data_IF_295545451031
#
_entry.id   IF_295545451031
#
_cell.length_a   1.000
_cell.length_b   1.000
_cell.length_c   1.000
_cell.angle_alpha   90.00
_cell.angle_beta   90.00
_cell.angle_gamma   90.00
#
_symmetry.space_group_name_H-M   'P 1'
#
loop_
_entity.id
_entity.type
_entity.pdbx_description
1 polymer ?
#
# COMPACT_ATOMS: atom_id res chain seq x y z
N UNK A 1 44.12 -1.74 3.34
CA UNK A 1 42.75 -2.30 3.21
C UNK A 1 41.48 -2.18 3.36
N UNK A 2 41.10 -1.15 3.14
CA UNK A 2 39.81 -0.36 3.05
C UNK A 2 38.58 -1.92 2.94
N UNK A 3 38.21 -2.26 3.81
CA UNK A 3 36.43 -2.78 3.52
C UNK A 3 35.41 -1.59 3.01
N UNK A 4 35.37 -2.40 1.79
CA UNK A 4 34.10 -1.54 1.02
C UNK A 4 32.72 -2.41 1.46
N UNK A 5 32.33 -1.94 2.61
CA UNK A 5 30.87 -2.76 3.07
C UNK A 5 30.19 -2.05 2.35
N UNK A 6 29.69 -3.50 1.58
CA UNK A 6 28.63 -3.57 0.48
C UNK A 6 27.21 -2.67 1.28
N UNK A 7 27.04 -1.73 0.79
CA UNK A 7 25.38 -1.30 0.86
C UNK A 7 24.48 -2.27 0.95
N UNK A 8 23.80 -3.06 2.24
CA UNK A 8 23.06 -3.62 2.65
C UNK A 8 21.81 -2.71 2.10
N UNK A 9 21.17 -4.30 1.51
CA UNK A 9 19.82 -4.06 1.30
C UNK A 9 19.00 -3.65 2.62
N UNK A 10 18.84 -1.95 2.95
CA UNK A 10 18.34 -1.60 3.84
C UNK A 10 16.65 -3.42 4.34
N UNK A 11 16.66 -3.65 4.88
CA UNK A 11 15.29 -3.83 5.58
C UNK A 11 13.96 -2.90 5.59
N UNK A 12 12.98 -3.73 4.53
CA UNK A 12 12.10 -2.55 4.68
C UNK A 12 11.03 -2.81 5.75
N UNK A 13 11.12 -1.81 6.54
CA UNK A 13 10.54 -1.72 8.12
C UNK A 13 8.79 -2.55 7.54
N UNK A 14 8.70 -3.27 8.92
CA UNK A 14 7.20 -4.16 8.56
C UNK A 14 6.74 -3.61 10.48
N UNK A 15 5.19 -3.41 9.79
CA UNK A 15 4.06 -2.93 10.63
C UNK A 15 2.97 -3.70 10.86
N UNK A 16 2.13 -3.91 11.86
CA UNK A 16 1.01 -4.36 11.85
C UNK A 16 -0.21 -3.60 11.64
N UNK A 17 -1.15 -4.33 11.06
CA UNK A 17 -2.52 -3.41 10.76
C UNK A 17 -2.98 -2.62 12.31
N UNK A 18 -3.09 -1.64 11.54
CA UNK A 18 -3.48 -0.45 13.00
C UNK A 18 -2.15 0.89 12.94
N UNK A 19 -0.46 0.47 13.05
CA UNK A 19 0.28 0.80 13.29
C UNK A 19 0.63 2.03 12.32
N UNK A 20 0.65 3.20 12.83
CA UNK A 20 1.20 4.33 11.50
C UNK A 20 2.73 4.72 11.80
N UNK A 21 3.14 4.87 10.64
CA UNK A 21 4.57 5.26 10.51
C UNK A 21 4.44 6.25 9.35
N UNK A 22 5.81 7.06 9.27
CA UNK A 22 6.47 8.27 8.40
C UNK A 22 7.12 7.80 7.52
N UNK A 23 6.47 7.87 6.33
CA UNK A 23 6.79 7.95 4.64
C UNK A 23 7.54 9.09 4.21
N UNK A 24 8.03 8.65 3.44
CA UNK A 24 8.56 10.20 2.36
C UNK A 24 7.70 10.04 1.25
N UNK A 25 7.25 11.71 0.79
CA UNK A 25 8.08 12.84 1.20
C UNK A 25 7.44 13.46 2.43
N UNK A 26 6.77 12.93 3.07
CA UNK A 26 6.19 13.57 3.96
C UNK A 26 4.74 13.08 4.42
N UNK A 27 4.71 11.81 4.40
CA UNK A 27 3.00 11.51 5.05
C UNK A 27 3.05 10.54 6.33
N UNK A 28 1.85 11.04 7.02
CA UNK A 28 1.81 9.44 8.13
C UNK A 28 1.05 8.46 7.59
N UNK A 29 1.18 7.49 7.37
CA UNK A 29 0.31 6.56 7.01
C UNK A 29 -0.13 5.58 8.05
N UNK A 30 -1.35 4.45 7.98
CA UNK A 30 -1.67 3.49 8.38
C UNK A 30 -2.77 2.59 8.04
N UNK A 31 -2.24 1.09 7.87
CA UNK A 31 -3.30 0.46 6.99
C UNK A 31 -4.26 -0.05 8.06
N UNK A 32 -5.74 0.20 7.98
CA UNK A 32 -6.29 0.30 9.29
C UNK A 32 -7.46 -1.50 8.81
N UNK A 33 -7.25 -1.74 7.46
CA UNK A 33 -8.44 -2.67 7.37
C UNK A 33 -8.01 -3.39 6.12
N UNK A 34 -8.66 -4.42 6.01
CA UNK A 34 -8.86 -5.11 4.39
C UNK A 34 -10.01 -6.08 4.13
N UNK A 35 -10.91 -6.06 2.86
CA UNK A 35 -11.89 -6.75 2.33
C UNK A 35 -11.63 -7.78 1.16
N UNK A 36 -11.47 -9.13 0.75
CA UNK A 36 -11.29 -9.61 -0.31
C UNK A 36 -12.53 -10.04 -0.90
N UNK A 37 -12.56 -10.61 -2.22
CA UNK A 37 -13.77 -11.11 -3.08
C UNK A 37 -15.21 -10.34 -3.19
N UNK A 38 -16.10 -10.93 -2.81
CA UNK A 38 -17.41 -9.91 -3.13
C UNK A 38 -17.61 -8.90 -2.10
N UNK A 39 -16.89 -8.90 -0.91
CA UNK A 39 -17.01 -8.11 -0.33
C UNK A 39 -15.81 -6.92 -0.97
N UNK A 40 -15.06 -6.92 -1.87
CA UNK A 40 -14.13 -5.78 -2.05
C UNK A 40 -14.67 -5.44 -3.89
N UNK A 41 -16.22 -5.14 -3.31
CA UNK A 41 -17.12 -4.34 -4.48
C UNK A 41 -16.66 -2.96 -4.94
N UNK A 42 -15.60 -3.25 -6.06
CA UNK A 42 -15.22 -2.04 -7.03
C UNK A 42 -16.37 -1.58 -8.20
N UNK A 43 -16.55 -2.19 -8.86
CA UNK A 43 -18.22 -2.82 -9.33
C UNK A 43 -18.78 -3.29 -9.59
N UNK A 44 -19.91 -3.59 -9.56
CA UNK A 44 -20.71 -4.86 -8.68
C UNK A 44 -21.17 -5.56 -10.19
N UNK A 45 -20.89 -6.67 -10.30
CA UNK A 45 -20.68 -7.43 -11.27
C UNK A 45 -19.40 -7.85 -12.87
N UNK A 46 -18.50 -7.02 -11.86
CA UNK A 46 -17.03 -7.59 -12.14
C UNK A 46 -16.59 -9.48 -12.51
N UNK A 47 -16.45 -10.02 -13.26
CA UNK A 47 -16.29 -11.30 -13.14
C UNK A 47 -14.71 -11.72 -12.14
N UNK A 48 -13.81 -10.74 -11.90
CA UNK A 48 -12.88 -10.61 -11.35
C UNK A 48 -12.89 -10.17 -10.00
N UNK A 49 -14.40 -9.62 -9.74
CA UNK A 49 -14.72 -9.17 -8.14
C UNK A 49 -14.03 -10.33 -7.09
N UNK A 50 -14.02 -11.56 -7.22
CA UNK A 50 -13.31 -12.62 -6.77
C UNK A 50 -12.20 -12.82 -5.93
N UNK A 51 -11.70 -12.15 -7.48
CA UNK A 51 -9.56 -12.27 -7.25
C UNK A 51 -9.29 -10.51 -7.24
N UNK A 52 -10.33 -9.89 -6.19
CA UNK A 52 -9.80 -8.61 -6.12
C UNK A 52 -9.67 -7.70 -4.47
N UNK A 53 -8.60 -7.80 -3.76
CA UNK A 53 -8.79 -7.13 -2.13
C UNK A 53 -8.64 -5.64 -2.14
N UNK A 54 -9.56 -5.27 -1.39
CA UNK A 54 -9.17 -3.69 -0.89
C UNK A 54 -8.52 -3.59 0.46
N UNK A 55 -7.88 -2.72 0.23
CA UNK A 55 -6.79 -2.54 1.93
C UNK A 55 -7.30 -0.88 2.14
N UNK A 56 -7.58 -1.02 3.08
CA UNK A 56 -7.65 0.43 3.99
C UNK A 56 -6.53 1.25 4.18
N UNK A 57 -6.21 2.33 3.94
CA UNK A 57 -5.36 3.14 4.28
C UNK A 57 -5.57 4.67 5.06
N UNK A 58 -5.80 4.96 5.88
CA UNK A 58 -5.42 6.14 6.39
C UNK A 58 -4.52 6.86 6.33
N UNK A 59 -4.54 8.31 6.14
CA UNK A 59 -3.35 9.09 5.70
C UNK A 59 -3.27 10.34 5.69
N UNK A 60 -2.11 10.93 6.01
CA UNK A 60 -1.84 12.67 7.10
C UNK A 60 -1.09 12.79 5.79
N UNK A 61 -0.86 14.21 5.67
CA UNK A 61 0.14 15.23 4.84
C UNK A 61 1.00 15.75 5.85
N UNK A 62 2.27 15.25 6.74
CA UNK A 62 2.86 15.89 7.29
C UNK A 62 4.04 16.53 6.56
N UNK A 63 4.04 16.99 5.45
CA UNK A 63 4.78 17.34 4.81
C UNK A 63 4.44 19.33 4.44
N UNK A 64 4.95 20.10 3.44
CA UNK A 64 5.11 21.48 3.42
C UNK A 64 4.02 22.02 2.80
N UNK A 65 3.67 21.13 1.55
CA UNK A 65 3.01 21.21 0.48
C UNK A 65 1.45 20.49 0.08
N UNK A 66 0.55 21.39 -0.71
CA UNK A 66 -0.25 20.19 -1.18
C UNK A 66 0.22 19.31 -1.85
N UNK A 67 -0.52 17.67 -1.69
CA UNK A 67 -0.11 16.52 -2.63
C UNK A 67 -1.56 15.60 -2.74
N UNK A 68 -1.86 14.63 -4.04
CA UNK A 68 -2.12 13.89 -3.75
C UNK A 68 -1.90 12.62 -2.89
N UNK A 69 -2.61 11.72 -2.37
CA UNK A 69 -2.23 10.48 -2.41
C UNK A 69 -2.69 9.84 -3.55
N UNK A 70 -1.88 8.72 -3.95
CA UNK A 70 -2.03 8.02 -5.59
C UNK A 70 -0.45 6.99 -5.13
N UNK A 71 -0.87 5.90 -5.88
CA UNK A 71 0.09 4.81 -6.19
C UNK A 71 -0.24 3.88 -7.29
N UNK A 72 1.01 3.38 -7.77
CA UNK A 72 0.79 1.88 -8.62
C UNK A 72 1.78 1.25 -8.19
N UNK A 73 1.47 0.09 -8.89
CA UNK A 73 2.46 -0.84 -9.07
C UNK A 73 4.10 -0.87 -9.59
N UNK A 74 4.02 -0.06 -10.96
CA UNK A 74 4.78 -0.36 -11.76
C UNK A 74 5.49 1.58 -12.28
N UNK A 75 5.01 2.28 -11.63
CA UNK A 75 5.47 3.66 -11.93
C UNK A 75 6.08 4.57 -11.13
N UNK A 76 7.14 4.76 -11.43
CA UNK A 76 8.39 5.52 -10.45
C UNK A 76 7.56 6.59 -11.02
N UNK A 77 7.41 7.73 -9.52
CA UNK A 77 6.55 9.17 -9.51
C UNK A 77 6.03 9.83 -8.41
N UNK A 78 5.50 10.46 -8.21
CA UNK A 78 5.54 11.10 -6.88
C UNK A 78 4.46 9.93 -6.28
N UNK A 79 3.87 9.13 -7.26
CA UNK A 79 3.18 7.57 -6.69
C UNK A 79 3.72 6.66 -5.77
N UNK A 80 2.65 6.03 -4.80
CA UNK A 80 3.53 5.61 -3.81
C UNK A 80 3.38 3.86 -5.04
N UNK A 81 4.84 3.55 -4.63
CA UNK A 81 4.95 1.52 -4.78
C UNK A 81 3.91 0.67 -3.91
N UNK A 82 3.18 0.32 -4.41
CA UNK A 82 1.92 -0.77 -3.74
C UNK A 82 2.24 -2.04 -4.45
N UNK A 83 2.36 -2.78 -3.43
CA UNK A 83 2.53 -4.61 -3.96
C UNK A 83 2.07 -5.67 -3.14
N UNK A 84 1.21 -5.75 -3.21
CA UNK A 84 0.79 -7.35 -2.24
C UNK A 84 1.70 -8.40 -2.57
N UNK A 85 1.61 -9.01 -1.31
CA UNK A 85 2.20 -10.66 -1.48
C UNK A 85 1.20 -11.28 -0.47
N UNK A 86 1.74 -12.70 -1.01
CA UNK A 86 0.46 -13.81 -0.22
C UNK A 86 2.09 -14.12 0.78
N UNK A 87 1.51 -15.39 1.25
CA UNK A 87 2.04 -16.17 2.61
C UNK A 87 3.66 -16.66 2.22
N UNK A 88 3.69 -17.13 0.58
CA UNK A 88 4.93 -17.57 -0.16
C UNK A 88 5.92 -16.79 -0.67
N UNK A 89 5.77 -15.10 -0.47
CA UNK A 89 6.18 -13.88 -1.45
C UNK A 89 5.58 -13.84 -2.77
N UNK A 90 4.94 -14.52 -2.83
CA UNK A 90 4.26 -14.33 -4.65
C UNK A 90 4.10 -12.61 -4.61
N UNK A 91 4.11 -12.15 -5.49
CA UNK A 91 4.16 -10.62 -5.45
C UNK A 91 2.85 -10.58 -6.74
N UNK A 92 1.92 -9.39 -5.97
CA UNK A 92 0.54 -9.14 -6.49
C UNK A 92 0.57 -7.23 -6.77
N UNK A 93 -0.09 -7.71 -7.64
CA UNK A 93 -0.32 -5.55 -9.00
C UNK A 93 -1.30 -5.04 -7.41
N UNK A 94 -0.97 -3.81 -7.01
CA UNK A 94 -1.74 -2.66 -6.56
C UNK A 94 -1.60 -1.60 -6.86
N UNK A 95 -2.88 -0.85 -7.21
CA UNK A 95 -3.19 0.58 -7.39
C UNK A 95 -4.33 1.21 -6.39
N UNK A 96 -4.03 2.79 -6.39
CA UNK A 96 -4.61 3.31 -5.64
C UNK A 96 -5.48 4.26 -6.63
N UNK A 97 -6.65 4.39 -6.34
CA UNK A 97 -7.49 5.87 -7.06
C UNK A 97 -6.62 7.18 -6.68
N UNK A 98 -5.98 8.00 -7.74
CA UNK A 98 -5.85 9.39 -7.32
C UNK A 98 -6.68 10.13 -6.14
N UNK A 99 -5.95 10.39 -5.03
CA UNK A 99 -6.73 11.85 -4.36
C UNK A 99 -6.71 12.67 -4.87
N UNK A 100 -7.64 14.17 -4.46
CA UNK A 100 -7.51 15.19 -4.70
C UNK A 100 -6.34 15.99 -3.50
N UNK A 101 -5.39 17.02 -3.73
CA UNK A 101 -4.74 17.44 -3.10
C UNK A 101 -5.05 17.60 -2.11
N UNK A 102 -4.35 16.83 -1.37
CA UNK A 102 -4.59 17.30 0.45
C UNK A 102 -3.40 18.22 1.00
N UNK A 103 -3.90 19.26 1.97
CA UNK A 103 -3.18 20.20 2.12
C UNK A 103 -2.30 19.92 3.62
N UNK A 104 -1.36 20.21 3.44
CA UNK A 104 -0.28 20.44 4.85
C UNK A 104 -1.27 20.19 6.22
N UNK A 105 -0.92 19.11 7.32
CA UNK A 105 -1.61 18.73 8.15
C UNK A 105 -3.19 18.01 7.95
N UNK A 106 -3.62 17.88 6.27
CA UNK A 106 -4.77 17.53 6.35
C UNK A 106 -4.62 15.96 6.41
N UNK A 107 -5.92 15.23 6.29
CA UNK A 107 -5.74 13.57 6.13
C UNK A 107 -7.10 13.05 5.50
N UNK A 108 -7.06 12.10 5.06
CA UNK A 108 -8.12 11.41 4.10
C UNK A 108 -8.26 9.95 4.75
N UNK A 109 -9.02 9.16 3.98
CA UNK A 109 -8.82 7.59 3.76
C UNK A 109 -8.24 7.27 2.27
N UNK A 110 -8.01 6.20 1.90
CA UNK A 110 -7.99 5.41 0.54
C UNK A 110 -8.29 4.28 0.49
N UNK A 111 -8.41 3.61 -0.31
CA UNK A 111 -8.74 2.36 -0.91
C UNK A 111 -8.02 1.92 -1.91
N UNK A 112 -7.01 0.88 -1.84
CA UNK A 112 -5.84 0.04 -2.67
C UNK A 112 -6.21 -0.98 -2.82
N UNK A 113 -6.33 -1.29 -4.69
CA UNK A 113 -6.69 -2.37 -5.06
C UNK A 113 -5.58 -3.25 -5.49
N UNK A 114 -5.45 -4.42 -4.54
CA UNK A 114 -4.71 -5.74 -5.16
C UNK A 114 -5.94 -6.48 -5.96
N UNK A 115 -5.20 -6.98 -7.21
CA UNK A 115 -5.46 -7.92 -7.73
C UNK A 115 -5.04 -9.34 -7.49
N UNK A 116 -5.53 -10.50 -6.86
CA UNK A 116 -5.14 -11.18 -5.97
C UNK A 116 -5.51 -12.77 -7.26
N UNK A 117 -4.79 -13.35 -7.74
CA UNK A 117 -4.84 -14.84 -8.39
C UNK A 117 -5.77 -15.86 -7.71
N UNK A 118 -6.90 -16.65 -8.56
CA UNK A 118 -7.38 -17.30 -7.23
C UNK A 118 -6.68 -18.41 -7.15
N UNK A 119 -7.59 -19.06 -5.30
CA UNK A 119 -6.50 -19.57 -4.86
C UNK A 119 -5.38 -18.94 -3.91
N UNK A 120 -4.88 -17.88 -4.06
CA UNK A 120 -3.91 -17.61 -3.44
C UNK A 120 -4.60 -16.28 -2.18
N UNK A 121 -4.02 -16.51 -1.40
CA UNK A 121 -4.50 -15.04 -0.38
C UNK A 121 -3.34 -13.49 -0.09
N UNK A 122 -3.70 -12.65 -0.04
CA UNK A 122 -3.06 -11.55 0.30
C UNK A 122 -2.46 -11.38 1.40
N UNK A 123 -1.51 -11.49 1.77
CA UNK A 123 -1.42 -11.45 3.55
C UNK A 123 -0.36 -10.42 3.90
N UNK A 124 0.41 -9.60 3.02
CA UNK A 124 1.20 -8.26 3.51
C UNK A 124 1.00 -7.66 1.78
N UNK A 125 1.68 -5.75 2.45
CA UNK A 125 0.87 -5.41 1.55
C UNK A 125 2.59 -4.03 1.51
N UNK A 126 2.96 -3.91 0.43
CA UNK A 126 4.12 -2.73 0.71
C UNK A 126 3.67 -1.65 0.23
N UNK A 127 3.36 -0.61 1.07
CA UNK A 127 2.34 0.80 1.11
C UNK A 127 4.00 1.58 1.16
N UNK A 128 4.49 2.22 -0.42
CA UNK A 128 5.44 3.09 -0.45
C UNK A 128 6.72 2.22 0.19
N UNK A 129 7.46 3.03 1.67
CA UNK A 129 8.75 2.32 1.79
C UNK A 129 8.64 1.38 3.08
N UNK A 130 7.33 0.59 3.25
CA UNK A 130 7.28 -0.10 4.29
C UNK A 130 6.12 -1.32 4.32
N UNK A 131 6.27 -2.49 4.34
CA UNK A 131 5.32 -3.50 4.48
C UNK A 131 4.33 -3.92 5.36
N UNK A 132 2.98 -3.98 5.61
CA UNK A 132 2.22 -4.10 6.11
C UNK A 132 2.01 -5.76 6.30
N UNK A 133 1.92 -6.33 7.50
CA UNK A 133 1.20 -7.37 7.89
C UNK A 133 -0.33 -7.58 8.18
N UNK A 134 -0.83 -8.58 6.61
CA UNK A 134 -2.45 -7.60 6.89
C UNK A 134 -2.61 -9.32 7.85
N UNK A 135 -2.80 -9.58 9.46
CA UNK A 135 -3.46 -10.84 10.02
C UNK A 135 -4.31 -11.56 9.39
N UNK A 136 -4.14 -12.66 8.81
CA UNK A 136 -5.06 -13.75 8.23
C UNK A 136 -5.79 -14.20 9.04
#
# INVERSE_FOLDING_TARGET
>A
MAVLALAGCAAVPTYPVGTAWDAPPGWRLSVTGMRCGPAATLDPGDPDEQDTCLVEVAYRNIGDRARPFSGTTDEPGPTWRLVGYDAQAGEFHGRARPTAPTPPGGSGTAQLVFEVPSGLRLSRVLVGDAIVRLSG
#
